data_IF_238058525879
#
_entry.id   IF_238058525879
#
_cell.length_a   1.000
_cell.length_b   1.000
_cell.length_c   1.000
_cell.angle_alpha   90.00
_cell.angle_beta   90.00
_cell.angle_gamma   90.00
#
_symmetry.space_group_name_H-M   'P 1'
#
loop_
_entity.id
_entity.type
_entity.pdbx_description
1 polymer ?
#
# COMPACT_ATOMS: atom_id res chain seq x y z
N UNK A 1 -3.07 -64.28 45.99
CA UNK A 1 -3.33 -62.76 46.11
C UNK A 1 -3.90 -62.49 44.51
N UNK A 2 -4.97 -61.91 44.65
CA UNK A 2 -5.96 -61.43 43.59
C UNK A 2 -5.18 -60.56 43.46
N UNK A 3 -5.07 -60.41 41.98
CA UNK A 3 -4.79 -59.28 40.73
C UNK A 3 -5.90 -59.21 40.25
N UNK A 4 -6.79 -58.23 40.58
CA UNK A 4 -8.17 -57.87 39.74
C UNK A 4 -7.41 -57.12 38.20
N UNK A 5 -7.76 -57.48 37.02
CA UNK A 5 -7.61 -56.38 35.89
C UNK A 5 -8.18 -55.92 35.33
N UNK A 6 -8.64 -54.69 36.35
CA UNK A 6 -10.02 -54.05 36.00
C UNK A 6 -9.35 -52.40 36.61
N UNK A 7 -8.10 -52.07 35.98
CA UNK A 7 -7.32 -51.23 35.47
C UNK A 7 -8.37 -50.28 34.25
N UNK A 8 -9.35 -50.38 34.11
CA UNK A 8 -9.85 -49.18 33.06
C UNK A 8 -9.32 -47.79 32.77
N UNK A 9 -7.95 -47.70 32.39
CA UNK A 9 -7.68 -46.46 32.09
C UNK A 9 -9.00 -45.48 31.59
N UNK A 10 -9.18 -44.64 31.86
CA UNK A 10 -10.42 -43.55 30.79
C UNK A 10 -9.45 -43.29 29.74
N UNK A 11 -9.69 -44.09 28.64
CA UNK A 11 -9.18 -43.45 27.27
C UNK A 11 -10.07 -42.51 26.38
N UNK A 12 -8.91 -41.79 26.19
CA UNK A 12 -9.26 -40.12 25.44
C UNK A 12 -10.80 -39.67 25.77
N UNK A 13 -10.62 -39.00 27.04
CA UNK A 13 -11.65 -37.25 26.99
C UNK A 13 -10.97 -36.67 26.93
N UNK A 14 -8.69 -36.35 26.64
CA UNK A 14 -8.25 -34.98 26.69
C UNK A 14 -8.39 -34.74 25.27
N UNK A 15 -8.67 -35.40 24.18
CA UNK A 15 -8.69 -34.98 22.79
C UNK A 15 -9.01 -34.25 22.16
N UNK A 16 -10.28 -34.40 22.90
CA UNK A 16 -11.68 -33.37 21.95
C UNK A 16 -11.72 -32.04 22.35
N UNK A 17 -10.75 -31.34 23.13
CA UNK A 17 -10.87 -30.16 23.57
C UNK A 17 -9.55 -28.99 23.22
N UNK A 18 -8.95 -29.96 22.77
CA UNK A 18 -7.36 -29.05 21.63
C UNK A 18 -8.21 -28.76 21.07
N UNK A 19 -8.01 -27.48 20.14
CA UNK A 19 -8.16 -26.42 19.02
C UNK A 19 -6.50 -27.57 17.87
N UNK A 20 -7.42 -27.66 16.95
CA UNK A 20 -6.89 -28.21 15.63
C UNK A 20 -5.85 -27.02 15.32
N UNK A 21 -5.98 -25.75 15.79
CA UNK A 21 -4.99 -24.36 15.66
C UNK A 21 -4.54 -23.57 16.69
N UNK A 22 -3.32 -23.55 16.69
CA UNK A 22 -2.98 -22.42 17.36
C UNK A 22 -2.32 -21.56 17.47
N UNK A 23 -3.34 -20.57 17.49
CA UNK A 23 -3.40 -18.83 17.25
C UNK A 23 -1.93 -18.66 18.17
N UNK A 24 -1.10 -18.92 19.14
CA UNK A 24 -0.19 -18.37 19.41
C UNK A 24 1.19 -18.45 18.75
N UNK A 25 1.01 -19.97 18.10
CA UNK A 25 2.09 -20.11 16.90
C UNK A 25 1.95 -19.28 15.82
N UNK A 26 0.68 -18.86 15.59
CA UNK A 26 0.23 -18.29 14.31
C UNK A 26 0.63 -16.57 14.39
N UNK A 27 0.53 -16.36 15.77
CA UNK A 27 1.10 -14.70 15.88
C UNK A 27 2.40 -14.91 15.99
N UNK A 28 3.17 -15.48 16.93
CA UNK A 28 4.69 -15.71 16.62
C UNK A 28 5.13 -15.99 15.36
N UNK A 29 4.63 -16.37 14.30
CA UNK A 29 5.36 -16.63 13.24
C UNK A 29 4.86 -15.45 12.16
N UNK A 30 3.65 -14.67 12.48
CA UNK A 30 3.10 -13.33 12.33
C UNK A 30 3.96 -12.56 12.08
N UNK A 31 4.66 -11.97 13.45
CA UNK A 31 4.92 -11.03 13.76
C UNK A 31 7.02 -11.34 13.65
N UNK A 32 6.66 -12.90 13.50
CA UNK A 32 8.59 -12.81 12.50
C UNK A 32 8.52 -12.37 11.31
N UNK A 33 7.35 -12.82 10.57
CA UNK A 33 7.13 -12.57 8.87
C UNK A 33 7.09 -10.85 8.90
N UNK A 34 6.22 -10.14 10.10
CA UNK A 34 6.40 -9.06 9.72
C UNK A 34 7.30 -8.30 10.16
N UNK A 35 8.66 -8.44 11.31
CA UNK A 35 9.42 -8.20 11.66
C UNK A 35 10.69 -8.38 10.68
N UNK A 36 10.83 -9.14 10.15
CA UNK A 36 12.18 -9.60 8.72
C UNK A 36 11.22 -9.12 7.51
N UNK A 37 10.49 -8.76 7.23
CA UNK A 37 9.70 -7.89 5.88
C UNK A 37 10.18 -6.56 6.51
N UNK A 38 9.94 -5.98 7.40
CA UNK A 38 10.29 -4.32 7.50
C UNK A 38 12.09 -4.46 7.49
N UNK A 39 12.81 -5.16 8.39
CA UNK A 39 14.13 -5.04 7.97
C UNK A 39 14.76 -5.18 6.09
N UNK A 40 13.66 -5.91 5.36
CA UNK A 40 14.29 -6.13 4.52
C UNK A 40 13.76 -5.02 3.27
N UNK A 41 13.01 -4.77 3.76
CA UNK A 41 11.86 -3.48 2.87
C UNK A 41 12.74 -2.18 3.21
N UNK A 42 13.15 -2.03 4.48
CA UNK A 42 14.20 -1.13 4.80
C UNK A 42 15.84 -0.81 4.38
N UNK A 43 15.86 -2.16 4.08
CA UNK A 43 17.61 -2.65 3.48
C UNK A 43 16.93 -2.11 1.52
N UNK A 44 15.97 -2.48 1.48
CA UNK A 44 15.76 -2.38 -0.17
C UNK A 44 15.93 -0.79 -0.23
N UNK A 45 14.99 0.14 0.71
CA UNK A 45 15.33 1.33 0.47
C UNK A 45 16.72 2.23 0.47
N UNK A 46 17.49 1.22 1.36
CA UNK A 46 18.61 1.37 0.99
C UNK A 46 19.74 1.77 -0.23
N UNK A 47 19.26 0.43 -0.52
CA UNK A 47 20.03 -0.26 -1.99
C UNK A 47 19.54 1.09 -3.06
N UNK A 48 18.12 1.08 -3.13
CA UNK A 48 17.56 1.57 -4.24
C UNK A 48 17.96 3.26 -3.88
N UNK A 49 18.35 3.67 -2.99
CA UNK A 49 18.67 5.69 -3.34
C UNK A 49 20.16 5.29 -3.59
N UNK A 50 20.64 4.13 -3.33
CA UNK A 50 22.17 4.08 -3.76
C UNK A 50 22.43 4.17 -5.46
N UNK A 51 21.41 3.48 -5.85
CA UNK A 51 20.83 2.79 -7.05
C UNK A 51 20.88 4.42 -7.80
N UNK A 52 20.30 4.87 -7.81
CA UNK A 52 19.47 6.32 -8.30
C UNK A 52 20.38 7.93 -7.90
N UNK A 53 20.99 8.37 -9.35
CA UNK A 53 21.92 9.29 -9.40
C UNK A 53 20.81 10.39 -9.82
N UNK A 54 21.24 11.70 -8.75
CA UNK A 54 20.72 12.97 -9.42
C UNK A 54 21.26 13.46 -10.50
N UNK A 55 22.24 13.07 -11.48
CA UNK A 55 23.14 13.40 -12.22
C UNK A 55 22.56 13.28 -14.04
N UNK A 56 22.05 13.66 -14.76
CA UNK A 56 21.43 13.02 -16.43
C UNK A 56 22.80 12.22 -16.68
N UNK A 57 22.28 10.87 -16.86
CA UNK A 57 23.35 9.69 -17.60
C UNK A 57 23.54 8.75 -17.05
N UNK A 58 23.71 9.79 -15.31
CA UNK A 58 24.34 8.86 -14.39
C UNK A 58 23.34 7.78 -13.91
N UNK A 59 23.65 6.39 -12.92
CA UNK A 59 23.10 5.82 -12.22
C UNK A 59 22.38 4.73 -13.01
N UNK A 60 21.06 4.16 -12.00
CA UNK A 60 20.46 2.75 -13.19
C UNK A 60 19.26 3.65 -13.53
N UNK A 61 19.09 3.01 -14.92
CA UNK A 61 17.69 3.42 -15.77
C UNK A 61 16.74 3.18 -15.00
N UNK A 62 15.35 3.53 -15.02
CA UNK A 62 14.51 3.66 -14.42
C UNK A 62 13.50 2.32 -14.78
N UNK A 63 13.65 1.58 -15.69
CA UNK A 63 13.29 0.12 -16.02
C UNK A 63 14.15 -0.86 -15.35
N UNK A 64 15.33 -0.62 -15.36
CA UNK A 64 16.24 -1.41 -14.29
C UNK A 64 15.92 -1.31 -12.38
N UNK A 65 15.51 -0.33 -12.28
CA UNK A 65 15.23 0.46 -10.73
C UNK A 65 13.93 -0.27 -10.37
N UNK A 66 12.96 -0.56 -11.41
CA UNK A 66 12.04 -1.20 -11.78
C UNK A 66 11.71 -2.52 -11.07
N UNK A 67 12.66 -3.34 -12.16
CA UNK A 67 12.87 -4.62 -12.61
C UNK A 67 13.50 -4.83 -11.07
N UNK A 68 14.53 -4.80 -10.52
CA UNK A 68 15.52 -4.51 -8.94
C UNK A 68 14.35 -4.59 -7.74
N UNK A 69 13.70 -3.80 -7.96
CA UNK A 69 12.58 -3.46 -7.17
C UNK A 69 11.46 -4.61 -6.93
N UNK A 70 11.11 -5.08 -8.14
CA UNK A 70 10.30 -6.18 -7.95
C UNK A 70 11.12 -7.41 -7.92
N UNK A 71 11.99 -7.59 -8.23
CA UNK A 71 13.02 -9.10 -7.65
C UNK A 71 13.13 -9.03 -6.00
N UNK A 72 13.21 -7.68 -5.43
CA UNK A 72 13.92 -7.87 -4.10
C UNK A 72 12.11 -7.45 -2.90
N UNK A 73 11.18 -7.36 -3.75
CA UNK A 73 9.76 -7.35 -3.13
C UNK A 73 9.77 -8.93 -3.10
N UNK A 74 9.64 -9.83 -4.04
CA UNK A 74 9.59 -10.84 -4.35
C UNK A 74 10.29 -11.93 -3.39
N UNK A 75 11.61 -11.66 -3.30
CA UNK A 75 12.92 -12.18 -2.40
C UNK A 75 12.26 -12.21 -0.75
N UNK A 76 12.09 -11.12 -0.90
CA UNK A 76 11.44 -10.23 0.37
C UNK A 76 10.34 -11.07 1.29
N UNK A 77 9.31 -11.40 0.11
CA UNK A 77 8.25 -11.90 0.64
C UNK A 77 8.49 -13.60 0.51
N UNK A 78 9.42 -14.27 -0.02
CA UNK A 78 9.63 -15.71 0.31
C UNK A 78 9.90 -15.77 1.51
N UNK A 79 11.40 -14.71 1.82
CA UNK A 79 12.12 -14.94 2.84
C UNK A 79 11.83 -14.33 4.45
N UNK A 80 10.76 -13.75 4.21
CA UNK A 80 9.92 -13.65 5.44
C UNK A 80 8.98 -14.18 5.55
N UNK A 81 8.13 -14.67 4.83
CA UNK A 81 6.99 -15.74 4.76
C UNK A 81 7.54 -16.68 5.18
N UNK A 82 8.69 -17.43 4.61
CA UNK A 82 8.74 -18.43 4.66
C UNK A 82 9.27 -18.68 6.28
N UNK A 83 10.25 -17.96 6.91
CA UNK A 83 10.47 -17.64 8.37
C UNK A 83 9.52 -17.85 9.37
N UNK A 84 8.41 -17.03 8.91
CA UNK A 84 7.37 -16.79 9.66
C UNK A 84 6.47 -17.98 9.90
N UNK A 85 6.16 -18.85 8.48
CA UNK A 85 5.59 -20.21 8.94
C UNK A 85 6.28 -20.92 9.38
N UNK A 86 7.84 -20.83 9.08
CA UNK A 86 8.73 -22.37 10.18
C UNK A 86 8.76 -21.86 11.21
N UNK A 87 8.52 -20.83 11.89
CA UNK A 87 8.50 -20.57 13.31
C UNK A 87 6.78 -20.79 14.02
N UNK A 88 5.71 -20.57 12.88
CA UNK A 88 4.49 -21.15 13.05
C UNK A 88 4.42 -22.50 13.54
N UNK A 89 5.19 -23.18 12.59
CA UNK A 89 5.07 -24.56 12.53
C UNK A 89 5.89 -25.42 13.43
N UNK A 90 6.74 -24.60 14.28
CA UNK A 90 8.04 -24.94 15.06
C UNK A 90 7.14 -25.12 16.31
N UNK A 91 6.16 -23.84 16.78
CA UNK A 91 5.60 -23.92 17.76
C UNK A 91 4.34 -23.89 17.94
N UNK A 92 3.17 -24.78 17.24
CA UNK A 92 2.55 -25.34 16.90
C UNK A 92 2.14 -26.38 18.04
N UNK A 93 1.17 -27.00 17.95
CA UNK A 93 1.10 -27.96 19.44
C UNK A 93 1.81 -29.27 19.10
N UNK A 94 1.76 -30.10 19.61
CA UNK A 94 2.02 -31.60 19.18
C UNK A 94 0.91 -32.18 19.40
N UNK A 95 0.42 -33.21 18.46
CA UNK A 95 -0.88 -33.71 18.54
C UNK A 95 -0.25 -35.54 18.21
N UNK A 96 -0.60 -36.08 19.29
CA UNK A 96 -0.08 -37.19 19.24
C UNK A 96 -1.51 -38.06 18.85
N UNK A 97 -1.19 -39.15 18.29
CA UNK A 97 -2.61 -40.15 17.67
C UNK A 97 -3.08 -39.90 16.45
N UNK A 98 -2.22 -38.77 15.52
CA UNK A 98 -2.74 -38.00 14.26
C UNK A 98 -2.33 -38.96 13.20
N UNK A 99 -3.32 -39.37 11.96
CA UNK A 99 -2.71 -39.88 10.90
C UNK A 99 -1.52 -38.31 10.15
N UNK A 100 -0.18 -38.68 9.28
CA UNK A 100 0.65 -38.21 8.38
C UNK A 100 0.02 -36.89 8.07
N UNK A 101 -1.24 -37.58 7.24
CA UNK A 101 -1.43 -36.21 6.14
C UNK A 101 -2.39 -35.57 6.53
N UNK A 102 -2.81 -35.71 8.01
CA UNK A 102 -3.99 -34.20 9.17
C UNK A 102 -2.39 -33.79 9.62
N UNK A 103 -1.65 -34.37 10.05
CA UNK A 103 -0.36 -33.38 10.61
C UNK A 103 0.13 -32.56 9.45
N UNK A 104 0.29 -33.16 8.26
CA UNK A 104 0.49 -31.94 6.94
C UNK A 104 -0.31 -31.05 7.08
N UNK A 105 -1.53 -31.09 6.67
CA UNK A 105 -1.99 -30.28 6.37
C UNK A 105 -2.35 -29.09 7.47
N UNK A 106 -2.51 -29.60 8.83
CA UNK A 106 -2.20 -28.32 9.98
C UNK A 106 -1.29 -27.65 9.61
N UNK A 107 0.48 -28.21 9.67
CA UNK A 107 1.53 -27.56 9.15
C UNK A 107 1.30 -26.61 8.26
N UNK A 108 0.95 -27.21 6.99
CA UNK A 108 0.76 -25.89 5.88
C UNK A 108 -0.32 -24.86 6.27
N UNK A 109 -1.63 -24.61 7.02
CA UNK A 109 -2.48 -24.19 7.17
C UNK A 109 -1.86 -23.26 8.68
N UNK A 110 -0.89 -23.40 9.64
CA UNK A 110 -0.13 -22.55 10.20
C UNK A 110 0.66 -21.22 9.59
N UNK A 111 0.87 -22.10 8.70
CA UNK A 111 2.02 -21.18 7.73
C UNK A 111 1.30 -20.19 6.93
N UNK A 112 0.48 -20.82 6.54
CA UNK A 112 -0.73 -19.92 5.55
C UNK A 112 -1.44 -18.60 6.43
N UNK A 113 -1.88 -19.34 7.47
CA UNK A 113 -2.42 -18.20 8.34
C UNK A 113 -1.82 -17.03 9.11
N UNK A 114 -0.22 -17.61 8.88
CA UNK A 114 0.70 -16.86 9.95
C UNK A 114 0.74 -15.88 8.97
N UNK A 115 1.13 -15.78 7.35
CA UNK A 115 1.01 -14.99 6.48
C UNK A 115 -0.05 -14.39 6.36
N UNK A 116 -1.12 -14.25 6.19
CA UNK A 116 -2.43 -13.99 6.46
C UNK A 116 -2.65 -13.09 7.37
N UNK A 117 -2.31 -12.90 9.03
CA UNK A 117 -2.16 -12.27 9.53
C UNK A 117 -1.15 -11.09 9.23
N UNK A 118 0.28 -11.31 8.85
CA UNK A 118 1.22 -10.74 8.97
C UNK A 118 0.40 -9.86 7.88
N UNK A 119 0.07 -9.93 6.35
CA UNK A 119 -0.21 -9.13 5.27
C UNK A 119 -1.29 -8.53 5.90
N UNK A 120 -2.65 -8.80 6.39
CA UNK A 120 -3.70 -8.13 6.82
C UNK A 120 -3.27 -6.87 7.69
N UNK A 121 -1.99 -7.30 8.78
CA UNK A 121 -1.71 -6.49 10.05
C UNK A 121 -0.98 -5.01 8.70
N UNK A 122 -0.24 -5.40 7.22
CA UNK A 122 0.40 -4.97 6.83
C UNK A 122 -0.07 -4.01 6.22
N UNK A 123 -1.38 -4.33 5.73
CA UNK A 123 -2.14 -3.81 4.60
C UNK A 123 -3.14 -2.71 5.43
N UNK A 124 -3.74 -3.06 6.73
CA UNK A 124 -3.94 -1.98 7.80
C UNK A 124 -3.51 -0.90 8.13
N UNK A 125 -1.69 -1.55 8.36
CA UNK A 125 -1.26 -0.32 8.46
C UNK A 125 -1.03 0.70 7.33
N UNK A 126 -0.50 0.19 6.20
CA UNK A 126 -0.30 1.22 4.72
C UNK A 126 -1.94 2.18 4.83
N UNK A 127 -3.02 1.34 4.73
CA UNK A 127 -4.41 1.97 4.26
C UNK A 127 -4.91 3.03 5.66
N UNK A 128 -3.85 2.71 6.98
CA UNK A 128 -4.33 3.56 7.50
C UNK A 128 -3.50 4.84 7.63
N UNK A 129 -1.97 4.79 7.01
CA UNK A 129 -1.34 5.65 7.04
C UNK A 129 -1.76 6.77 5.54
N UNK A 130 -2.43 6.11 4.71
CA UNK A 130 -2.86 7.05 3.80
C UNK A 130 -3.64 7.92 4.25
N UNK A 131 -4.70 8.11 5.58
CA UNK A 131 -5.39 8.77 5.74
C UNK A 131 -5.43 9.85 6.43
N UNK A 132 -4.36 9.80 7.04
CA UNK A 132 -3.57 11.16 7.27
C UNK A 132 -3.28 12.58 6.71
N UNK A 133 -3.50 11.93 5.23
CA UNK A 133 -2.80 13.04 4.09
C UNK A 133 -3.65 13.75 3.63
N UNK A 134 -4.84 13.86 3.35
CA UNK A 134 -5.88 14.36 2.89
C UNK A 134 -6.89 15.69 3.95
N UNK A 135 -6.07 15.78 4.49
CA UNK A 135 -5.94 16.62 5.52
C UNK A 135 -5.47 18.13 5.28
N UNK A 136 -5.07 18.91 4.16
CA UNK A 136 -4.95 19.99 4.09
C UNK A 136 -3.45 20.56 4.63
N UNK A 137 -2.48 20.08 4.32
CA UNK A 137 -1.11 20.45 4.97
C UNK A 137 0.29 19.84 4.11
N UNK A 138 1.05 19.93 3.35
CA UNK A 138 2.46 19.58 3.18
C UNK A 138 3.27 19.15 4.30
N UNK A 139 2.76 17.54 4.92
CA UNK A 139 3.33 17.36 5.17
C UNK A 139 4.68 15.93 4.83
N UNK A 140 5.72 16.35 4.42
CA UNK A 140 6.41 15.70 3.85
C UNK A 140 6.70 14.68 4.71
N UNK A 141 6.54 13.39 4.86
CA UNK A 141 6.75 12.35 5.61
C UNK A 141 6.06 10.98 5.68
N UNK A 142 5.02 10.84 4.82
CA UNK A 142 3.88 9.91 4.80
C UNK A 142 4.30 8.84 3.78
N UNK A 143 5.56 7.51 3.52
CA UNK A 143 5.67 6.91 2.24
C UNK A 143 5.90 5.66 3.20
N UNK A 144 5.31 4.98 3.65
CA UNK A 144 5.39 3.36 3.05
C UNK A 144 4.43 2.85 3.06
N UNK A 145 4.21 2.38 1.39
CA UNK A 145 3.82 1.43 0.41
C UNK A 145 3.75 1.84 -0.97
N UNK A 146 4.96 1.77 -1.50
CA UNK A 146 4.47 2.64 -2.84
C UNK A 146 5.08 3.67 -3.53
N UNK A 147 6.60 3.71 -3.27
CA UNK A 147 7.62 4.63 -3.47
C UNK A 147 7.14 5.11 -5.28
N UNK A 148 6.48 4.61 -6.20
CA UNK A 148 6.34 5.37 -7.22
C UNK A 148 4.78 6.00 -7.44
N UNK A 149 3.93 5.48 -6.68
CA UNK A 149 2.69 6.18 -6.38
C UNK A 149 2.57 7.52 -5.71
N UNK A 150 3.29 7.60 -4.50
CA UNK A 150 3.44 8.74 -3.88
C UNK A 150 3.70 10.28 -4.31
N UNK A 151 4.54 10.01 -5.29
CA UNK A 151 4.92 11.08 -5.98
C UNK A 151 4.53 11.79 -7.01
N UNK A 152 3.42 10.85 -7.79
CA UNK A 152 2.48 11.00 -8.82
C UNK A 152 1.16 11.65 -8.32
N UNK A 153 0.58 11.55 -7.40
CA UNK A 153 -0.42 11.51 -6.02
C UNK A 153 -0.02 13.37 -6.13
N UNK A 154 1.05 13.64 -5.89
CA UNK A 154 1.12 15.23 -5.66
C UNK A 154 1.43 16.06 -7.13
N UNK A 155 1.83 15.25 -7.89
CA UNK A 155 1.95 16.05 -9.20
C UNK A 155 0.65 16.35 -9.62
N UNK A 156 0.00 15.24 -9.43
CA UNK A 156 -1.36 15.72 -10.29
C UNK A 156 -2.34 16.20 -9.25
N UNK A 157 -2.43 16.83 -7.92
CA UNK A 157 -2.82 17.26 -6.87
C UNK A 157 -2.61 18.78 -6.84
N UNK A 158 -1.62 19.08 -7.69
CA UNK A 158 -1.18 20.77 -7.47
C UNK A 158 -1.50 21.45 -9.26
N UNK A 159 -1.97 20.93 -9.99
CA UNK A 159 -2.83 21.47 -11.52
C UNK A 159 -4.09 21.95 -11.42
N UNK A 160 -5.08 21.85 -10.47
CA UNK A 160 -6.28 22.33 -10.49
C UNK A 160 -6.52 22.89 -9.16
N UNK A 161 -6.02 23.75 -9.49
CA UNK A 161 -6.56 25.02 -8.72
C UNK A 161 -8.06 25.36 -9.25
N UNK A 162 -8.68 25.16 -8.42
CA UNK A 162 -10.47 24.64 -8.34
C UNK A 162 -10.88 25.94 -8.56
N UNK A 163 -11.25 26.79 -9.94
CA UNK A 163 -12.26 27.69 -10.43
C UNK A 163 -13.39 27.71 -10.48
N UNK A 164 -13.88 26.01 -9.89
CA UNK A 164 -15.40 25.74 -10.02
C UNK A 164 -16.03 26.55 -8.64
N UNK A 165 -15.67 26.62 -8.13
CA UNK A 165 -16.79 27.48 -6.88
C UNK A 165 -18.10 28.24 -7.32
N UNK A 166 -17.95 29.14 -8.23
CA UNK A 166 -19.28 29.63 -8.65
C UNK A 166 -19.91 29.61 -10.35
N UNK A 167 -20.69 28.57 -10.26
CA UNK A 167 -21.08 27.96 -11.70
C UNK A 167 -21.77 29.75 -12.08
N UNK A 168 -22.53 30.46 -11.35
CA UNK A 168 -23.26 31.60 -11.41
C UNK A 168 -22.70 32.54 -11.99
N UNK A 169 -21.54 33.01 -11.47
CA UNK A 169 -20.51 33.83 -11.58
C UNK A 169 -20.69 34.53 -12.56
N UNK A 170 -20.25 33.59 -14.00
CA UNK A 170 -20.21 34.51 -15.12
C UNK A 170 -21.50 35.17 -15.73
N UNK A 171 -22.76 34.19 -15.09
CA UNK A 171 -24.08 35.06 -15.36
C UNK A 171 -24.67 36.23 -14.97
N UNK A 172 -23.77 36.27 -13.11
CA UNK A 172 -24.06 37.59 -12.61
C UNK A 172 -23.02 38.67 -12.99
N UNK A 173 -22.08 38.15 -13.76
CA UNK A 173 -20.98 39.03 -14.34
C UNK A 173 -21.66 40.20 -15.77
N UNK A 174 -22.32 38.81 -15.88
CA UNK A 174 -23.20 39.14 -17.75
C UNK A 174 -24.30 40.62 -17.30
N UNK A 175 -24.77 40.10 -16.25
CA UNK A 175 -25.99 41.32 -16.21
C UNK A 175 -25.30 42.54 -15.16
N UNK A 176 -24.12 42.77 -14.94
CA UNK A 176 -23.38 44.02 -14.66
C UNK A 176 -22.26 44.34 -15.53
N UNK A 177 -22.28 44.01 -17.11
CA UNK A 177 -21.65 44.47 -17.96
C UNK A 177 -22.07 45.84 -18.25
N UNK A 178 -21.75 47.29 -18.32
CA UNK A 178 -22.24 48.20 -18.60
C UNK A 178 -20.92 48.79 -19.63
N UNK A 179 -21.44 49.70 -20.22
CA UNK A 179 -20.30 50.33 -22.02
C UNK A 179 -19.26 50.97 -21.14
N UNK A 180 -19.64 51.97 -19.58
CA UNK A 180 -19.54 52.92 -19.26
C UNK A 180 -17.94 52.60 -18.22
N UNK A 181 -17.04 53.99 -18.73
CA UNK A 181 -15.81 53.81 -17.82
C UNK A 181 -16.05 53.86 -16.31
N UNK A 182 -16.76 52.90 -15.82
CA UNK A 182 -16.56 53.09 -14.05
C UNK A 182 -15.13 52.37 -13.52
N UNK A 183 -14.44 53.36 -12.65
CA UNK A 183 -13.52 52.57 -11.94
C UNK A 183 -13.94 51.38 -10.87
N UNK A 184 -13.66 49.85 -12.04
CA UNK A 184 -14.08 48.68 -11.26
C UNK A 184 -12.47 48.31 -10.60
N UNK A 185 -12.05 48.03 -9.71
CA UNK A 185 -11.07 47.18 -8.80
C UNK A 185 -10.45 46.40 -9.86
N UNK A 186 -9.10 45.96 -10.45
CA UNK A 186 -8.19 45.27 -11.52
C UNK A 186 -8.39 43.96 -10.84
N UNK A 187 -8.65 43.53 -9.46
CA UNK A 187 -9.38 41.67 -9.19
C UNK A 187 -10.42 42.09 -9.06
N UNK A 188 -11.42 42.78 -9.65
CA UNK A 188 -13.01 42.27 -10.16
C UNK A 188 -12.89 41.81 -11.51
N UNK A 189 -11.69 43.35 -12.26
CA UNK A 189 -11.50 42.76 -13.67
C UNK A 189 -11.18 41.22 -13.96
N UNK A 190 -9.82 41.02 -13.10
CA UNK A 190 -9.14 39.87 -13.70
C UNK A 190 -10.10 38.54 -13.34
N UNK A 191 -10.89 38.57 -11.95
CA UNK A 191 -12.16 37.62 -12.12
C UNK A 191 -12.84 37.03 -13.08
N UNK A 192 -13.69 38.50 -13.62
CA UNK A 192 -14.21 38.47 -14.98
C UNK A 192 -13.76 38.08 -16.01
N UNK A 193 -12.59 38.25 -16.30
CA UNK A 193 -11.76 37.96 -17.41
C UNK A 193 -11.41 36.43 -16.64
N UNK A 194 -10.98 35.74 -16.07
CA UNK A 194 -11.03 34.41 -15.87
C UNK A 194 -11.96 33.26 -15.97
N UNK A 195 -13.34 34.15 -15.20
CA UNK A 195 -14.46 33.22 -15.97
C UNK A 195 -14.98 33.42 -17.09
N UNK A 196 -14.78 34.22 -17.91
CA UNK A 196 -15.12 34.16 -19.20
C UNK A 196 -13.96 32.95 -20.33
N UNK A 197 -13.41 32.94 -19.75
CA UNK A 197 -12.04 32.14 -20.23
C UNK A 197 -12.54 30.53 -19.82
N UNK A 198 -12.70 30.74 -18.52
CA UNK A 198 -13.14 29.38 -18.16
C UNK A 198 -14.47 28.86 -18.77
N UNK A 199 -15.40 29.36 -18.90
CA UNK A 199 -16.46 28.94 -19.67
C UNK A 199 -16.66 28.97 -20.80
N UNK A 200 -15.25 30.03 -21.49
CA UNK A 200 -15.21 29.34 -22.90
C UNK A 200 -14.18 28.21 -23.42
N UNK A 201 -13.48 28.21 -22.63
CA UNK A 201 -12.70 26.50 -22.76
C UNK A 201 -13.96 25.28 -22.62
N UNK A 202 -15.00 25.43 -21.41
CA UNK A 202 -15.61 24.37 -21.07
C UNK A 202 -16.59 24.07 -22.43
N UNK A 203 -16.95 24.93 -22.88
CA UNK A 203 -18.34 25.38 -23.91
C UNK A 203 -17.40 25.31 -25.13
N UNK A 204 -17.03 24.41 -26.00
CA UNK A 204 -16.40 24.06 -27.67
C UNK A 204 -15.21 24.72 -27.82
N UNK A 205 -14.65 25.65 -26.70
CA UNK A 205 -13.39 26.41 -26.79
C UNK A 205 -13.44 27.48 -28.03
N UNK A 206 -14.69 28.00 -28.16
CA UNK A 206 -14.56 29.60 -28.39
C UNK A 206 -15.54 30.25 -28.17
N UNK A 207 -14.45 31.56 -28.39
CA UNK A 207 -14.62 32.97 -27.69
C UNK A 207 -16.31 33.60 -28.03
N UNK A 208 -17.45 33.41 -26.96
CA UNK A 208 -18.57 34.07 -27.88
C UNK A 208 -18.07 35.58 -28.53
N UNK A 209 -19.12 35.84 -29.14
CA UNK A 209 -18.76 36.97 -29.89
C UNK A 209 -19.22 38.42 -28.93
N UNK A 210 -19.96 38.49 -28.01
CA UNK A 210 -20.08 39.11 -27.23
C UNK A 210 -19.08 39.54 -25.75
N UNK A 211 -18.25 38.01 -26.07
CA UNK A 211 -17.35 38.37 -24.69
C UNK A 211 -16.08 38.69 -25.55
N UNK A 212 -15.80 38.39 -26.63
CA UNK A 212 -14.78 38.88 -27.36
C UNK A 212 -15.46 40.51 -27.46
N UNK A 213 -15.99 41.36 -27.81
CA UNK A 213 -15.82 42.30 -27.42
C UNK A 213 -15.94 42.95 -26.57
N UNK A 214 -16.63 42.83 -25.31
CA UNK A 214 -16.12 42.77 -24.07
C UNK A 214 -15.01 43.31 -23.50
N UNK A 215 -14.08 41.79 -23.76
CA UNK A 215 -12.62 41.84 -23.65
C UNK A 215 -11.93 43.19 -24.39
N UNK A 216 -12.19 43.54 -26.11
CA UNK A 216 -11.14 44.18 -27.05
C UNK A 216 -11.62 45.34 -25.73
N UNK A 217 -13.12 45.59 -25.53
CA UNK A 217 -12.93 47.11 -25.49
C UNK A 217 -12.32 47.24 -23.85
N UNK A 218 -12.33 46.70 -22.72
CA UNK A 218 -11.67 46.49 -21.35
C UNK A 218 -9.95 46.58 -22.15
N UNK A 219 -9.60 45.52 -23.16
CA UNK A 219 -7.71 46.25 -23.49
C UNK A 219 -7.97 47.60 -24.11
N UNK A 220 -8.79 48.19 -24.94
CA UNK A 220 -8.71 49.11 -25.22
C UNK A 220 -8.68 50.48 -24.54
N UNK A 221 -9.54 50.21 -24.14
CA UNK A 221 -9.59 51.55 -22.21
C UNK A 221 -7.93 51.44 -21.82
N UNK A 222 -7.30 50.53 -21.63
CA UNK A 222 -6.66 50.17 -20.43
C UNK A 222 -4.98 50.37 -21.22
N UNK A 223 -4.76 50.03 -23.03
CA UNK A 223 -3.84 49.60 -23.87
C UNK A 223 -4.00 50.87 -24.62
N UNK A 224 -4.22 51.82 -24.66
CA UNK A 224 -4.24 53.01 -25.79
C UNK A 224 -4.30 52.80 -27.50
N UNK A 225 -4.86 50.85 -27.35
CA UNK A 225 -5.12 50.85 -28.72
C UNK A 225 -6.36 50.60 -29.71
N UNK A 226 -6.39 50.45 -30.32
CA UNK A 226 -7.31 50.95 -31.53
C UNK A 226 -8.37 49.79 -31.11
N UNK A 227 -9.82 49.38 -31.73
CA UNK A 227 -10.96 48.57 -30.82
C UNK A 227 -10.41 47.21 -31.82
N UNK A 228 -10.20 47.51 -33.67
CA UNK A 228 -9.72 46.34 -33.57
C UNK A 228 -8.34 45.81 -33.80
N UNK A 229 -7.17 46.33 -33.44
CA UNK A 229 -6.01 45.86 -32.70
C UNK A 229 -6.22 45.21 -30.87
N UNK A 230 -7.34 45.75 -30.72
CA UNK A 230 -7.78 45.22 -29.27
C UNK A 230 -8.17 44.15 -29.12
N UNK A 231 -9.28 43.60 -30.03
CA UNK A 231 -9.83 42.42 -30.78
C UNK A 231 -8.54 41.43 -31.28
N UNK A 232 -7.79 41.57 -31.86
CA UNK A 232 -6.55 40.67 -32.52
C UNK A 232 -6.04 40.15 -31.47
N UNK A 233 -5.41 41.29 -30.52
CA UNK A 233 -4.73 40.85 -29.09
C UNK A 233 -5.54 39.92 -28.29
N UNK A 234 -6.87 40.13 -28.19
CA UNK A 234 -7.99 39.26 -27.15
C UNK A 234 -7.46 37.68 -28.08
N UNK A 235 -7.89 37.80 -29.96
CA UNK A 235 -7.97 36.79 -30.44
C UNK A 235 -6.40 35.55 -30.06
N UNK A 236 -5.58 36.11 -30.12
CA UNK A 236 -4.04 35.88 -30.02
C UNK A 236 -3.72 35.44 -28.65
N UNK A 237 -4.06 36.35 -27.67
CA UNK A 237 -3.82 35.75 -26.04
C UNK A 237 -5.14 34.36 -26.04
N UNK A 238 -6.08 34.23 -26.37
CA UNK A 238 -6.97 33.43 -26.57
C UNK A 238 -6.41 32.01 -27.20
N UNK A 239 -6.02 32.03 -28.12
CA UNK A 239 -5.47 31.44 -28.98
C UNK A 239 -4.21 30.49 -28.39
N UNK A 240 -3.19 31.31 -27.91
CA UNK A 240 -2.48 30.99 -26.64
C UNK A 240 -2.69 30.19 -25.55
N UNK A 241 -3.66 30.31 -24.42
CA UNK A 241 -4.46 30.17 -23.61
C UNK A 241 -5.31 28.64 -23.87
N UNK A 242 -6.09 28.59 -24.84
CA UNK A 242 -6.72 26.99 -25.83
C UNK A 242 -5.12 26.23 -26.07
N UNK A 243 -4.03 26.71 -26.48
CA UNK A 243 -2.68 25.40 -26.47
C UNK A 243 -2.51 25.24 -25.62
N UNK A 244 -2.41 26.56 -24.26
CA UNK A 244 -1.52 26.11 -23.30
C UNK A 244 -2.29 24.53 -22.20
N UNK A 245 -3.75 24.85 -22.41
CA UNK A 245 -4.93 24.25 -21.75
C UNK A 245 -4.62 22.73 -22.72
N UNK A 246 -4.60 23.22 -23.41
CA UNK A 246 -4.68 21.23 -24.45
C UNK A 246 -3.64 20.75 -24.44
N UNK A 247 -2.30 21.32 -23.87
CA UNK A 247 -0.88 20.82 -23.96
C UNK A 247 -0.78 20.15 -22.33
N UNK A 248 -1.06 21.14 -21.44
CA UNK A 248 -1.65 20.73 -19.86
C UNK A 248 -2.43 19.59 -19.83
N UNK A 249 -3.60 19.59 -20.25
CA UNK A 249 -4.35 18.01 -20.28
C UNK A 249 -4.12 16.72 -20.98
N UNK A 250 -3.35 17.31 -22.30
CA UNK A 250 -2.25 16.11 -22.69
C UNK A 250 -1.28 15.90 -22.02
N UNK A 251 -0.35 16.72 -21.24
CA UNK A 251 0.49 16.21 -20.41
C UNK A 251 0.01 15.42 -18.88
N UNK A 252 -1.27 16.02 -18.82
CA UNK A 252 -1.68 15.38 -17.47
C UNK A 252 -2.34 14.37 -18.17
N UNK A 253 -2.72 13.85 -19.18
CA UNK A 253 -3.45 12.54 -19.52
C UNK A 253 -1.88 11.25 -20.10
N UNK A 254 -1.26 11.99 -20.36
CA UNK A 254 0.11 11.11 -20.48
C UNK A 254 0.72 10.84 -19.03
N UNK A 255 0.70 11.60 -18.38
CA UNK A 255 1.20 11.39 -16.43
C UNK A 255 0.32 10.24 -15.76
N UNK A 256 -0.96 10.12 -16.66
CA UNK A 256 -2.20 9.72 -15.64
C UNK A 256 -2.16 8.12 -16.29
N UNK A 257 -2.05 8.36 -17.85
CA UNK A 257 -1.60 6.46 -17.97
C UNK A 257 -0.22 5.94 -17.59
N UNK A 258 0.74 6.87 -17.72
CA UNK A 258 1.36 6.17 -17.41
C UNK A 258 1.46 5.80 -15.92
N UNK A 259 1.03 6.61 -15.11
CA UNK A 259 1.11 6.36 -13.79
C UNK A 259 -0.03 5.07 -13.77
N UNK A 260 -0.77 4.63 -14.33
CA UNK A 260 -2.06 3.62 -14.26
C UNK A 260 -1.15 2.70 -15.01
N UNK A 261 -0.28 2.47 -16.31
CA UNK A 261 0.50 1.29 -16.40
C UNK A 261 1.57 1.09 -15.34
N UNK A 262 2.01 1.27 -14.64
CA UNK A 262 2.92 1.47 -13.49
C UNK A 262 2.41 1.03 -12.61
N UNK A 263 1.35 1.10 -11.79
CA UNK A 263 0.22 0.74 -11.22
C UNK A 263 -0.31 -0.53 -10.86
N UNK A 264 -0.54 -1.07 -12.37
CA UNK A 264 -0.92 -2.25 -12.79
C UNK A 264 0.01 -3.11 -13.04
N UNK A 265 1.18 -2.65 -13.70
CA UNK A 265 2.51 -3.62 -13.52
C UNK A 265 2.99 -3.93 -12.09
N UNK A 266 2.52 -2.82 -11.18
CA UNK A 266 3.43 -3.22 -9.80
C UNK A 266 2.66 -3.96 -8.62
N UNK A 267 0.96 -3.72 -9.24
CA UNK A 267 -0.25 -4.64 -8.59
C UNK A 267 -0.30 -6.27 -9.07
N UNK A 268 0.33 -6.19 -10.12
CA UNK A 268 0.36 -7.93 -10.96
C UNK A 268 2.04 -8.54 -10.13
N UNK A 269 2.70 -8.20 -10.26
CA UNK A 269 4.41 -8.29 -9.36
C UNK A 269 3.86 -8.80 -7.86
N UNK A 270 3.34 -7.71 -7.48
CA UNK A 270 2.82 -7.73 -5.96
C UNK A 270 1.81 -9.17 -5.64
N UNK A 271 0.86 -9.26 -6.75
CA UNK A 271 -0.32 -9.87 -6.57
C UNK A 271 0.65 -11.78 -6.76
N UNK A 272 1.81 -12.13 -7.59
CA UNK A 272 2.39 -12.87 -8.14
C UNK A 272 3.41 -13.03 -6.54
N UNK A 273 3.78 -11.90 -5.87
CA UNK A 273 4.85 -12.11 -4.69
C UNK A 273 3.99 -12.28 -3.36
N UNK A 274 2.73 -12.04 -3.49
CA UNK A 274 1.85 -11.99 -2.25
C UNK A 274 1.80 -13.86 -2.43
N UNK A 275 1.71 -14.54 -3.64
CA UNK A 275 1.48 -15.75 -3.92
C UNK A 275 2.85 -16.66 -3.65
N UNK A 276 3.86 -16.22 -3.91
CA UNK A 276 5.17 -17.22 -3.71
C UNK A 276 5.18 -16.88 -1.95
N UNK A 277 5.30 -15.74 -1.23
CA UNK A 277 4.90 -15.86 0.49
C UNK A 277 3.86 -16.66 0.65
N UNK A 278 2.83 -16.32 0.63
CA UNK A 278 1.82 -17.61 0.90
C UNK A 278 2.12 -19.07 0.60
N UNK A 279 2.66 -19.69 -0.78
CA UNK A 279 3.21 -20.67 -1.13
C UNK A 279 4.41 -21.41 0.21
N UNK A 280 5.80 -20.36 0.01
CA UNK A 280 6.75 -20.90 1.20
C UNK A 280 6.58 -20.95 2.76
N UNK A 281 5.44 -19.90 2.76
CA UNK A 281 5.07 -19.57 4.39
C UNK A 281 4.25 -21.31 4.87
N UNK A 282 3.29 -21.50 3.82
CA UNK A 282 2.91 -22.96 4.20
C UNK A 282 4.08 -24.06 3.91
N UNK A 283 4.90 -24.24 3.08
CA UNK A 283 5.69 -24.84 2.92
C UNK A 283 7.02 -25.39 4.01
N UNK A 284 7.19 -23.89 4.28
CA UNK A 284 8.60 -23.80 5.79
C UNK A 284 7.69 -24.29 7.08
N UNK A 285 6.41 -24.29 7.29
CA UNK A 285 5.53 -24.50 8.16
C UNK A 285 5.85 -26.04 8.46
N UNK A 286 5.42 -27.08 7.27
CA UNK A 286 6.06 -28.52 7.14
C UNK A 286 7.18 -28.54 7.87
N UNK A 287 8.03 -27.73 7.45
CA UNK A 287 9.49 -28.24 8.03
C UNK A 287 9.65 -27.94 9.69
N UNK A 288 9.08 -26.98 10.07
CA UNK A 288 8.81 -26.05 10.94
C UNK A 288 8.13 -27.60 12.44
N UNK A 289 6.63 -27.99 11.78
CA UNK A 289 6.51 -29.10 12.72
C UNK A 289 7.17 -30.34 12.84
N UNK A 290 7.93 -30.55 11.43
CA UNK A 290 8.40 -31.93 11.26
C UNK A 290 9.79 -32.08 12.31
N UNK A 291 10.55 -31.05 12.56
CA UNK A 291 11.56 -30.87 13.50
C UNK A 291 11.14 -30.38 15.00
N UNK A 292 10.17 -30.01 15.00
CA UNK A 292 9.18 -30.27 16.70
C UNK A 292 8.79 -31.45 16.83
N UNK A 293 8.28 -32.28 16.08
CA UNK A 293 7.75 -33.61 16.42
C UNK A 293 8.93 -34.78 16.87
N UNK A 294 10.20 -33.94 15.82
CA UNK A 294 11.56 -34.93 15.64
C UNK A 294 11.80 -35.22 17.33
N UNK A 295 11.01 -34.49 18.65
CA UNK A 295 11.79 -34.12 19.99
C UNK A 295 11.33 -35.23 20.60
N UNK A 296 12.12 -35.95 21.15
CA UNK A 296 11.91 -37.15 22.47
C UNK A 296 12.32 -36.60 23.48
N UNK A 297 10.81 -37.05 24.77
CA UNK A 297 11.48 -36.92 25.75
C UNK A 297 11.87 -37.91 26.47
N UNK A 298 13.26 -37.56 26.72
CA UNK A 298 13.99 -38.20 27.55
C UNK A 298 13.66 -38.47 28.85
N UNK A 299 12.56 -39.24 29.36
CA UNK A 299 12.35 -39.60 30.50
C UNK A 299 13.71 -40.45 31.69
N UNK A 300 13.45 -39.41 32.37
CA UNK A 300 14.47 -39.41 33.22
C UNK A 300 14.02 -40.96 34.38
N UNK A 301 14.75 -41.78 33.59
CA UNK A 301 13.68 -42.72 34.59
C UNK A 301 14.43 -42.46 36.01
N UNK A 302 13.02 -41.71 37.02
CA UNK A 302 13.39 -41.94 38.70
C UNK A 302 13.72 -43.46 39.36
N UNK A 303 15.12 -43.88 39.46
CA UNK A 303 15.64 -44.48 39.86
C UNK A 303 14.66 -44.45 41.70
N UNK A 304 13.95 -45.13 41.29
CA UNK A 304 13.23 -45.70 42.30
C UNK A 304 14.21 -46.88 43.20
N UNK A 305 15.09 -46.65 44.08
CA UNK A 305 15.65 -47.50 45.23
C UNK A 305 15.12 -48.05 45.85
N UNK A 306 14.43 -49.27 45.81
CA UNK A 306 13.35 -49.66 46.67
C UNK A 306 14.60 -50.64 47.54
N UNK A 307 14.87 -50.23 48.81
CA UNK A 307 15.12 -50.56 50.18
C UNK A 307 14.84 -51.42 50.90
N UNK A 308 14.62 -52.32 50.40
CA UNK A 308 14.65 -53.50 50.86
C UNK A 308 14.85 -53.42 52.31
N UNK A 309 13.92 -53.14 53.25
CA UNK A 309 14.34 -53.45 54.70
C UNK A 309 14.30 -54.87 55.50
N UNK A 310 15.49 -55.40 55.22
CA UNK A 310 15.22 -57.11 55.86
C UNK A 310 15.08 -56.70 57.08
N UNK A 311 14.35 -57.08 58.04
CA UNK A 311 13.55 -57.58 59.02
C UNK A 311 14.28 -58.68 59.67
N UNK A 312 15.46 -58.61 60.02
CA UNK A 312 16.17 -60.33 60.92
C UNK A 312 15.07 -60.32 62.12
N UNK A 313 14.91 -61.87 62.59
CA UNK A 313 13.68 -62.09 63.30
C UNK A 313 14.99 -61.79 64.72
N UNK A 314 14.28 -61.72 66.09
CA UNK A 314 14.75 -61.79 67.33
C UNK A 314 15.38 -62.61 67.97
N UNK A 315 16.48 -62.54 68.11
CA UNK A 315 18.11 -63.98 68.71
C UNK A 315 16.93 -64.22 70.26
N UNK A 316 16.73 -65.21 70.79
CA UNK A 316 16.05 -66.10 71.85
C UNK A 316 17.33 -65.87 72.31
#
# INVERSE_FOLDING_TARGET
MNRSPDGFYPVAEESSTLSGVSWPAIFAGAAAAAALSLILVLLGFGLGFTAVSPWANEGMSAKGLGISTIVWLAFTQIVASGLGGYIAGRLRVKWAFMHGDEVYFRDTAHGFLAWCVATLVTATLVVGSVSSVVSGGVRAGAVVAGGAASAMTQAAGSAIGNPANDPYGYFIDSLFRDDRPVAVSDDATHGTVTRIFARSLSNDGQLATEDRAYLAQLVAQRTNLTQADAERRVDEVYARTQKAVADAKLAAQQAADTAAKVAAWTALWMFIALLAGAFFASLAATFGGRRRDAVEYLEADAYVTTTTTTTLPPVR
#
